data_IF_487968650823
#
_entry.id   IF_487968650823
#
_cell.length_a   1.000
_cell.length_b   1.000
_cell.length_c   1.000
_cell.angle_alpha   90.00
_cell.angle_beta   90.00
_cell.angle_gamma   90.00
#
_symmetry.space_group_name_H-M   'P 1'
#
loop_
_entity.id
_entity.type
_entity.pdbx_description
1 polymer ?
#
# COMPACT_ATOMS: atom_id res chain seq x y z
N UNK A 1 4.74 9.35 18.29
CA UNK A 1 4.47 9.46 17.18
C UNK A 1 3.46 8.72 16.29
N UNK A 2 1.96 9.04 16.46
CA UNK A 2 0.38 7.95 16.18
C UNK A 2 0.32 8.01 14.53
N UNK A 3 0.99 7.56 13.42
CA UNK A 3 0.61 7.15 11.92
C UNK A 3 -1.17 7.18 11.96
N UNK A 4 -1.80 7.49 10.82
CA UNK A 4 -2.86 7.23 10.87
C UNK A 4 -2.76 5.81 10.21
N UNK A 5 -3.54 4.87 10.90
CA UNK A 5 -4.32 4.12 10.05
C UNK A 5 -5.59 3.15 9.59
N UNK A 6 -5.89 2.63 8.88
CA UNK A 6 -6.92 2.31 8.12
C UNK A 6 -7.54 0.95 8.30
N UNK A 7 -8.37 0.92 8.71
CA UNK A 7 -9.20 -0.65 9.00
C UNK A 7 -10.68 -0.92 8.42
N UNK A 8 -10.85 -1.52 7.75
CA UNK A 8 -12.19 -2.35 6.92
C UNK A 8 -12.59 -3.49 6.72
N UNK A 9 -13.62 -4.01 6.97
CA UNK A 9 -13.69 -5.78 6.69
C UNK A 9 -15.25 -5.76 5.82
N UNK A 10 -15.34 -4.71 5.33
CA UNK A 10 -16.30 -3.85 4.30
C UNK A 10 -15.86 -4.77 3.23
N UNK A 11 -16.64 -5.66 2.40
CA UNK A 11 -16.22 -6.10 0.37
C UNK A 11 -16.47 -4.81 0.03
N UNK A 12 -15.52 -4.50 -0.97
CA UNK A 12 -15.51 -3.15 -2.06
C UNK A 12 -15.20 -2.08 -1.53
N UNK A 13 -14.76 -1.45 -0.02
CA UNK A 13 -14.41 -0.27 0.38
C UNK A 13 -12.59 -0.16 -0.41
N UNK A 14 -12.79 0.71 0.07
CA UNK A 14 -11.66 1.07 -1.07
C UNK A 14 -10.60 2.45 -0.59
N UNK A 15 -9.53 2.29 -0.34
CA UNK A 15 -8.45 3.27 0.23
C UNK A 15 -7.18 3.64 -1.26
N UNK A 16 -7.61 5.13 -1.53
CA UNK A 16 -6.76 5.25 -2.73
C UNK A 16 -5.98 6.64 -2.32
N UNK A 17 -4.30 6.39 -2.63
CA UNK A 17 -3.47 7.87 -2.88
C UNK A 17 -2.57 7.64 -3.83
N UNK A 18 -2.02 9.10 -3.92
CA UNK A 18 -1.01 9.15 -5.55
C UNK A 18 0.26 9.97 -4.70
N UNK A 19 0.84 9.62 -5.29
CA UNK A 19 2.24 10.10 -5.03
C UNK A 19 2.95 10.09 -6.33
N UNK A 20 4.25 11.21 -5.83
CA UNK A 20 5.72 10.73 -7.16
C UNK A 20 7.16 10.31 -7.23
N UNK A 21 7.26 9.50 -7.70
CA UNK A 21 8.13 8.58 -7.38
C UNK A 21 8.56 7.25 -7.66
N UNK A 22 9.62 6.80 -7.73
CA UNK A 22 10.05 5.41 -7.85
C UNK A 22 9.74 4.40 -7.33
N UNK A 23 9.21 4.38 -6.19
CA UNK A 23 9.17 3.43 -5.41
C UNK A 23 7.83 3.52 -4.27
N UNK A 24 7.21 2.57 -3.95
CA UNK A 24 6.09 2.69 -2.61
C UNK A 24 6.15 1.74 -2.01
N UNK A 25 5.16 1.66 -0.68
CA UNK A 25 5.41 0.33 -0.02
C UNK A 25 4.27 0.82 1.11
N UNK A 26 3.30 -0.16 1.66
CA UNK A 26 2.03 -0.31 2.38
C UNK A 26 2.71 -1.34 3.66
N UNK A 27 2.42 -0.52 4.57
CA UNK A 27 2.66 -1.63 6.57
C UNK A 27 1.34 -2.39 6.17
N UNK A 28 1.06 -3.23 6.80
CA UNK A 28 -0.12 -3.58 7.75
C UNK A 28 0.04 -4.68 9.04
N UNK A 29 -1.43 -4.88 9.42
CA UNK A 29 -1.60 -6.14 10.13
C UNK A 29 -1.87 -7.13 9.48
N UNK A 30 -1.28 -8.50 9.53
CA UNK A 30 -1.87 -9.53 9.36
C UNK A 30 -2.10 -10.61 10.86
N UNK A 31 -3.27 -11.21 10.38
CA UNK A 31 -3.55 -12.27 11.36
C UNK A 31 -4.78 -12.94 10.89
N UNK A 32 -5.31 -13.96 11.80
CA UNK A 32 -6.06 -15.08 11.69
C UNK A 32 -7.15 -14.39 11.02
N UNK A 33 -8.00 -13.24 11.16
CA UNK A 33 -8.81 -12.40 10.27
C UNK A 33 -8.83 -12.19 9.45
N UNK A 34 -7.44 -12.30 8.68
CA UNK A 34 -7.34 -11.11 7.74
C UNK A 34 -7.71 -11.39 6.17
N UNK A 35 -7.92 -10.93 5.65
CA UNK A 35 -8.84 -10.43 4.76
C UNK A 35 -8.07 -10.62 2.96
N UNK A 36 -9.33 -10.60 2.20
CA UNK A 36 -8.05 -10.59 1.10
C UNK A 36 -8.48 -9.24 0.37
N UNK A 37 -7.10 -8.38 -0.40
CA UNK A 37 -7.48 -7.34 -1.05
C UNK A 37 -6.97 -7.18 -2.63
N UNK A 38 -7.21 -6.76 -3.34
CA UNK A 38 -6.30 -6.14 -4.04
C UNK A 38 -5.70 -4.96 -4.68
N UNK A 39 -4.61 -4.57 -5.12
CA UNK A 39 -3.86 -3.71 -5.06
C UNK A 39 -3.92 -2.82 -6.74
N UNK A 40 -4.30 -1.90 -7.46
CA UNK A 40 -4.12 -1.91 -8.57
C UNK A 40 -3.24 -0.05 -8.79
N UNK A 41 -2.26 -0.04 -9.53
CA UNK A 41 -1.82 0.70 -9.59
C UNK A 41 -1.42 1.59 -10.44
N UNK A 42 -1.84 2.36 -11.01
CA UNK A 42 -2.11 3.25 -12.45
C UNK A 42 -3.17 3.20 -13.14
N UNK A 43 -4.39 2.36 -12.59
CA UNK A 43 -5.33 1.79 -13.18
C UNK A 43 -5.36 0.13 -13.91
N UNK A 44 -3.68 -0.61 -13.74
CA UNK A 44 -3.17 -1.82 -13.78
C UNK A 44 -3.58 -2.74 -12.29
N UNK A 45 -4.67 -3.70 -12.38
CA UNK A 45 -4.79 -4.62 -11.18
C UNK A 45 -3.21 -5.68 -11.18
N UNK A 46 -3.61 -5.17 -9.88
CA UNK A 46 -2.59 -6.42 -9.27
C UNK A 46 -2.93 -7.79 -8.92
N UNK A 47 -2.11 -9.16 -8.82
CA UNK A 47 -2.67 -9.82 -8.41
C UNK A 47 -3.65 -9.57 -7.11
N UNK A 48 -4.20 -10.32 -6.28
CA UNK A 48 -5.17 -10.73 -5.24
C UNK A 48 -4.12 -10.91 -4.27
N UNK A 49 -4.47 -10.22 -2.98
CA UNK A 49 -3.06 -10.89 -1.96
C UNK A 49 -4.27 -10.68 -0.81
N UNK A 50 -3.39 -11.46 0.49
CA UNK A 50 -4.34 -11.61 1.33
C UNK A 50 -3.42 -11.15 2.88
N UNK A 51 -3.73 -11.00 4.13
CA UNK A 51 -3.50 -10.64 5.36
C UNK A 51 -3.31 -11.70 5.95
N UNK A 52 -3.98 -12.90 5.51
CA UNK A 52 -4.26 -13.78 6.42
C UNK A 52 -2.71 -14.44 6.88
N UNK A 53 -2.90 -14.87 7.93
CA UNK A 53 -1.49 -15.36 8.99
C UNK A 53 -2.18 -16.24 10.55
N UNK A 54 -1.87 -17.47 10.43
CA UNK A 54 -1.56 -17.63 11.84
C UNK A 54 -1.22 -17.88 12.77
N UNK A 55 -0.37 -16.44 12.95
CA UNK A 55 -0.25 -15.80 13.90
C UNK A 55 -0.17 -14.09 13.43
N UNK A 56 -0.68 -13.45 14.73
CA UNK A 56 -0.69 -12.19 14.30
C UNK A 56 0.33 -11.16 14.02
N UNK A 57 0.51 -10.18 13.37
CA UNK A 57 1.98 -9.24 13.17
C UNK A 57 1.32 -8.22 12.48
N UNK A 58 2.52 -7.19 13.46
CA UNK A 58 1.86 -5.79 12.67
C UNK A 58 3.47 -5.00 11.94
N UNK A 59 3.38 -4.12 11.33
CA UNK A 59 4.21 -3.22 10.59
C UNK A 59 4.90 -4.70 9.77
N UNK A 60 4.01 -5.50 8.73
CA UNK A 60 4.42 -6.23 7.92
C UNK A 60 4.27 -5.50 6.52
N UNK A 61 5.04 -5.55 5.87
CA UNK A 61 4.87 -5.26 4.49
C UNK A 61 3.59 -5.93 3.52
N UNK A 62 2.82 -5.54 3.16
CA UNK A 62 1.63 -6.02 2.32
C UNK A 62 1.33 -5.90 1.19
N UNK A 63 2.59 -4.93 0.62
CA UNK A 63 2.23 -4.76 -0.87
C UNK A 63 3.07 -3.70 -1.25
N UNK A 64 4.10 -3.68 -1.98
CA UNK A 64 5.26 -2.67 -2.66
C UNK A 64 5.44 -2.77 -4.32
N UNK A 65 5.45 -1.73 -4.82
CA UNK A 65 6.47 -1.51 -6.23
C UNK A 65 7.76 -0.81 -5.80
N UNK A 66 8.18 -1.15 -6.96
CA UNK A 66 9.71 -0.56 -7.34
C UNK A 66 10.07 0.01 -8.90
N UNK A 67 10.81 0.52 -9.16
CA UNK A 67 11.28 0.72 -10.45
C UNK A 67 10.20 1.73 -11.52
N UNK A 68 9.37 2.72 -10.61
CA UNK A 68 8.43 3.58 -10.86
C UNK A 68 9.02 4.77 -11.41
N UNK A 69 8.24 5.55 -12.41
CA UNK A 69 9.00 6.86 -12.71
C UNK A 69 8.81 7.98 -12.08
N UNK A 70 9.73 8.36 -11.82
CA UNK A 70 9.84 9.20 -11.05
C UNK A 70 9.49 10.69 -11.27
N UNK A 71 9.48 11.01 -12.70
CA UNK A 71 8.76 12.07 -13.20
C UNK A 71 7.23 12.08 -13.25
N UNK A 72 6.53 10.94 -13.07
CA UNK A 72 5.27 10.41 -13.25
C UNK A 72 4.40 10.36 -11.87
N UNK A 73 3.15 11.06 -11.93
CA UNK A 73 2.44 11.25 -10.51
C UNK A 73 1.48 9.20 -10.66
N UNK A 74 1.87 8.65 -9.64
CA UNK A 74 1.63 7.11 -9.92
C UNK A 74 0.15 7.24 -8.68
N UNK A 75 -0.80 6.41 -9.20
CA UNK A 75 -1.94 6.54 -8.28
C UNK A 75 -2.06 4.70 -7.66
N UNK A 76 -2.15 4.56 -6.71
CA UNK A 76 -2.59 3.16 -6.05
C UNK A 76 -3.58 3.45 -5.13
N UNK A 77 -4.54 2.34 -5.58
CA UNK A 77 -6.28 2.08 -5.23
C UNK A 77 -5.77 0.77 -4.56
N UNK A 78 -6.74 0.28 -3.19
CA UNK A 78 -6.46 -0.71 -2.50
C UNK A 78 -7.84 -1.24 -2.46
N UNK A 79 -8.18 -2.22 -2.79
CA UNK A 79 -9.78 -2.54 -2.59
C UNK A 79 -9.65 -3.79 -1.58
N UNK A 80 -10.05 -3.92 -0.63
CA UNK A 80 -11.07 -5.01 0.06
C UNK A 80 -11.95 -6.12 -0.55
N UNK A 81 -11.24 -7.04 -0.56
CA UNK A 81 -11.85 -8.44 -1.02
C UNK A 81 -12.94 -9.28 -0.02
N UNK A 82 -13.02 -8.70 1.27
CA UNK A 82 -13.37 -9.33 2.15
C UNK A 82 -13.03 -9.82 3.47
N UNK A 83 -12.99 -9.82 4.38
CA UNK A 83 -12.16 -10.49 5.98
C UNK A 83 -11.35 -8.65 6.12
N UNK A 84 -10.73 -8.40 7.17
CA UNK A 84 -9.99 -7.54 7.90
C UNK A 84 -8.78 -7.34 7.15
N UNK A 85 -9.03 -5.72 7.06
CA UNK A 85 -7.58 -5.68 6.17
C UNK A 85 -7.37 -3.79 7.24
N UNK A 86 -5.82 -3.83 7.73
CA UNK A 86 -5.81 -3.40 8.69
C UNK A 86 -4.20 -2.79 7.87
N UNK A 87 -4.27 -1.51 7.12
CA UNK A 87 -2.91 -0.56 6.67
C UNK A 87 -2.80 -0.18 7.82
N UNK A 88 -1.32 -0.08 8.43
CA UNK A 88 -0.88 1.18 9.44
C UNK A 88 0.38 1.79 9.10
N UNK A 89 0.93 1.48 7.53
CA UNK A 89 1.50 2.64 7.35
C UNK A 89 1.91 3.10 5.82
N UNK A 90 2.15 4.38 4.67
CA UNK A 90 2.29 3.82 3.11
C UNK A 90 3.33 4.50 3.50
N UNK A 91 4.55 4.30 2.37
CA UNK A 91 5.73 5.40 2.54
C UNK A 91 5.83 4.91 0.65
N UNK A 92 6.51 6.14 0.00
CA UNK A 92 6.87 6.24 -0.85
C UNK A 92 8.12 7.27 -0.99
N UNK A 93 9.15 7.07 -2.21
CA UNK A 93 10.72 7.85 -2.51
C UNK A 93 10.40 8.50 -3.30
N UNK A 94 10.10 9.44 -4.02
CA UNK A 94 11.10 10.50 -4.23
C UNK A 94 12.27 10.84 -5.07
N UNK A 95 12.57 11.38 -6.19
CA UNK A 95 14.54 11.08 -6.12
C UNK A 95 14.09 12.41 -6.81
N UNK A 96 15.17 13.31 -6.33
CA UNK A 96 15.45 14.65 -6.50
C UNK A 96 16.62 14.93 -7.12
N UNK A 97 16.71 15.07 -8.53
CA UNK A 97 18.33 16.14 -9.23
C UNK A 97 19.08 16.33 -8.32
N UNK A 98 20.25 15.89 -7.85
CA UNK A 98 21.07 16.90 -7.12
C UNK A 98 21.45 18.01 -8.31
N UNK A 99 21.07 19.26 -7.51
CA UNK A 99 21.48 20.66 -8.25
C UNK A 99 23.19 20.87 -7.45
N UNK A 100 24.08 20.43 -8.21
CA UNK A 100 25.45 21.35 -7.60
C UNK A 100 25.39 22.60 -7.92
N UNK A 101 24.66 23.37 -6.78
CA UNK A 101 24.95 24.85 -6.79
C UNK A 101 26.09 25.38 -6.66
N UNK A 102 26.80 25.91 -7.80
CA UNK A 102 28.04 26.54 -8.06
C UNK A 102 28.22 28.11 -7.81
#
# INVERSE_FOLDING_TARGET
MTFPQYTTSTFGSTLSYSFKGVHTQMYGAVGPSGGEYVVTLDGVPQKALSSYNHVAGNDVVLWFAQELNNDKTHTVTITNLGGKLEIQAIQYTELFPYTSDK
#
